data_IF_593203950332
#
_entry.id   IF_593203950332
#
_cell.length_a   1.000
_cell.length_b   1.000
_cell.length_c   1.000
_cell.angle_alpha   90.00
_cell.angle_beta   90.00
_cell.angle_gamma   90.00
#
_symmetry.space_group_name_H-M   'P 1'
#
loop_
_entity.id
_entity.type
_entity.pdbx_description
1 polymer ?
#
# COMPACT_ATOMS: atom_id res chain seq x y z
N UNK A 1 6.48 -14.73 -9.06
CA UNK A 1 5.73 -15.19 -9.99
C UNK A 1 4.77 -14.19 -10.58
N UNK A 2 4.91 -14.12 -12.15
CA UNK A 2 3.60 -13.40 -12.64
C UNK A 2 3.10 -13.94 -13.74
N UNK A 3 1.59 -14.21 -13.92
CA UNK A 3 1.48 -14.80 -15.44
C UNK A 3 1.94 -14.05 -16.15
N UNK A 4 2.53 -14.18 -17.60
CA UNK A 4 2.93 -13.75 -18.43
C UNK A 4 1.59 -12.81 -19.22
N UNK A 5 2.38 -11.53 -19.40
CA UNK A 5 0.62 -11.17 -20.33
C UNK A 5 0.54 -11.79 -22.04
N UNK A 6 -1.01 -12.17 -22.12
CA UNK A 6 -1.06 -13.29 -23.17
C UNK A 6 -1.64 -12.32 -24.40
N UNK A 7 -0.97 -12.20 -24.95
CA UNK A 7 -1.58 -11.46 -26.86
C UNK A 7 -2.63 -11.15 -27.00
N UNK A 8 -4.11 -12.32 -27.18
CA UNK A 8 -5.08 -12.50 -27.07
C UNK A 8 -6.10 -12.39 -25.86
N UNK A 9 -5.27 -11.82 -25.01
CA UNK A 9 -6.43 -11.62 -23.68
C UNK A 9 -7.12 -10.14 -23.94
N UNK A 10 -8.58 -10.58 -24.03
CA UNK A 10 -9.11 -9.24 -23.54
C UNK A 10 -9.16 -7.91 -22.47
N UNK A 11 -8.34 -8.54 -21.56
CA UNK A 11 -7.61 -7.62 -20.14
C UNK A 11 -5.74 -7.29 -20.61
N UNK A 12 -5.63 -7.73 -22.06
CA UNK A 12 -4.62 -7.50 -21.95
C UNK A 12 -3.84 -5.72 -21.72
N UNK A 13 -4.50 -4.89 -21.95
CA UNK A 13 -4.01 -3.78 -21.61
C UNK A 13 -4.23 -3.63 -20.29
N UNK A 14 -5.29 -3.21 -19.49
CA UNK A 14 -5.19 -3.62 -17.95
C UNK A 14 -4.39 -3.95 -17.39
N UNK A 15 -4.45 -5.01 -17.57
CA UNK A 15 -3.48 -6.15 -16.58
C UNK A 15 -2.18 -5.22 -16.97
N UNK A 16 -1.29 -5.41 -18.51
CA UNK A 16 -0.16 -4.70 -18.31
C UNK A 16 0.46 -3.44 -17.65
N UNK A 17 -0.76 -2.76 -17.56
CA UNK A 17 -0.54 -1.28 -16.87
C UNK A 17 -0.68 -1.44 -15.53
N UNK A 18 -1.28 -2.69 -14.69
CA UNK A 18 -1.93 -3.03 -13.62
C UNK A 18 -0.38 -3.30 -12.83
N UNK A 19 0.19 -4.34 -13.64
CA UNK A 19 1.43 -5.24 -13.59
C UNK A 19 2.69 -3.91 -13.34
N UNK A 20 2.82 -3.28 -14.33
CA UNK A 20 3.94 -2.01 -14.54
C UNK A 20 3.39 -0.85 -13.36
N UNK A 21 2.19 -0.45 -12.70
CA UNK A 21 1.84 -0.27 -11.54
C UNK A 21 2.50 -0.97 -9.86
N UNK A 22 1.99 -2.22 -10.12
CA UNK A 22 2.77 -2.57 -9.13
C UNK A 22 4.46 -2.62 -8.82
N UNK A 23 4.83 -3.07 -9.84
CA UNK A 23 6.12 -3.26 -9.99
C UNK A 23 6.94 -1.97 -9.62
N UNK A 24 6.53 -1.03 -9.79
CA UNK A 24 6.96 0.94 -9.42
C UNK A 24 6.19 0.80 -8.17
N UNK A 25 5.47 0.32 -7.61
CA UNK A 25 5.10 0.66 -5.84
C UNK A 25 6.06 -0.98 -5.24
N UNK A 26 6.48 -1.99 -5.51
CA UNK A 26 7.59 -3.04 -4.89
C UNK A 26 9.31 -2.04 -5.17
N UNK A 27 9.49 -1.69 -6.44
CA UNK A 27 10.65 -0.90 -6.46
C UNK A 27 10.74 0.28 -5.03
N UNK A 28 9.58 0.82 -4.67
CA UNK A 28 9.23 1.75 -4.11
C UNK A 28 8.70 1.91 -2.37
N UNK A 29 9.07 0.23 -2.39
CA UNK A 29 8.81 -0.53 -0.49
C UNK A 29 9.39 0.28 -0.17
N UNK A 30 9.03 0.14 2.00
CA UNK A 30 9.83 0.42 2.77
C UNK A 30 10.98 -0.95 2.75
N UNK A 31 11.80 -0.92 3.79
CA UNK A 31 12.75 -2.06 4.06
C UNK A 31 12.03 -3.03 5.03
N UNK A 32 12.11 -4.42 4.64
CA UNK A 32 11.78 -5.17 5.08
C UNK A 32 12.27 -5.21 6.46
N UNK A 33 13.39 -4.46 6.72
CA UNK A 33 14.05 -4.74 8.14
C UNK A 33 12.99 -3.64 9.33
N UNK A 34 12.15 -2.93 8.90
CA UNK A 34 11.35 -2.38 9.42
C UNK A 34 9.71 -3.22 9.92
N UNK A 35 9.89 -3.79 9.27
CA UNK A 35 8.53 -5.01 9.47
C UNK A 35 9.24 -6.21 10.62
N UNK A 36 10.88 -6.53 10.48
CA UNK A 36 11.45 -7.44 11.34
C UNK A 36 11.42 -7.04 12.73
N UNK A 37 11.58 -5.41 12.28
CA UNK A 37 11.80 -4.98 14.39
C UNK A 37 10.58 -4.86 14.51
N UNK A 38 9.41 -4.26 14.12
CA UNK A 38 8.17 -4.63 14.52
C UNK A 38 7.45 -5.74 15.07
N UNK A 39 7.91 -6.83 13.91
CA UNK A 39 7.70 -8.17 15.02
C UNK A 39 8.61 -8.52 15.98
N UNK A 40 9.71 -8.39 15.80
CA UNK A 40 10.49 -8.40 16.98
C UNK A 40 9.99 -7.81 18.47
N UNK A 41 9.20 -6.42 18.21
CA UNK A 41 8.81 -5.85 19.50
C UNK A 41 7.76 -6.52 19.82
N UNK A 42 7.10 -6.76 19.12
CA UNK A 42 5.32 -7.86 19.39
C UNK A 42 5.61 -8.75 19.69
N UNK A 43 6.51 -9.66 19.87
CA UNK A 43 6.67 -10.61 20.36
C UNK A 43 7.27 -10.63 21.45
N UNK A 44 8.05 -9.64 22.20
CA UNK A 44 8.78 -9.75 23.44
C UNK A 44 7.37 -8.28 24.26
N UNK A 45 6.06 -8.32 24.02
CA UNK A 45 5.63 -7.54 24.50
C UNK A 45 4.68 -8.90 25.27
N UNK A 46 4.32 -8.85 26.64
CA UNK A 46 3.22 -9.39 27.37
C UNK A 46 1.90 -9.94 27.38
N UNK A 47 1.61 -8.83 26.37
CA UNK A 47 0.62 -8.70 25.79
C UNK A 47 -0.30 -8.15 24.66
N UNK A 48 0.29 -8.91 23.86
CA UNK A 48 0.48 -8.55 22.16
C UNK A 48 -1.34 -7.96 22.16
N UNK A 49 -1.17 -6.99 20.90
CA UNK A 49 -2.39 -6.51 20.42
C UNK A 49 -2.85 -7.41 19.42
N UNK A 50 -4.14 -7.65 18.74
CA UNK A 50 -4.56 -8.54 17.45
C UNK A 50 -4.15 -7.27 16.41
N UNK A 51 -4.27 -5.99 16.08
CA UNK A 51 -3.71 -5.05 14.84
C UNK A 51 -2.39 -4.45 15.00
N UNK A 52 -1.45 -4.56 14.33
CA UNK A 52 -0.22 -3.56 14.41
C UNK A 52 -0.13 -2.79 13.34
N UNK A 53 -0.08 -1.60 13.37
CA UNK A 53 -0.32 -0.84 12.28
C UNK A 53 1.32 -0.30 11.90
N UNK A 54 2.11 -1.30 11.45
CA UNK A 54 3.41 -1.11 10.40
C UNK A 54 3.30 -0.69 9.35
N UNK A 55 3.78 0.18 8.76
CA UNK A 55 4.15 1.36 7.58
C UNK A 55 4.65 2.37 7.83
N UNK A 56 4.82 3.01 7.03
CA UNK A 56 5.39 4.13 6.37
C UNK A 56 4.68 5.73 6.78
N UNK A 57 5.26 6.38 7.16
CA UNK A 57 5.06 7.55 7.86
C UNK A 57 3.43 8.17 7.06
N UNK A 58 3.55 8.29 5.66
CA UNK A 58 2.39 8.52 5.43
C UNK A 58 1.11 7.45 5.03
N UNK A 59 1.58 6.13 5.22
CA UNK A 59 1.12 5.72 5.23
C UNK A 59 -0.17 5.23 6.53
N UNK A 60 0.15 5.13 7.74
CA UNK A 60 -0.32 5.32 8.97
C UNK A 60 -1.04 6.99 8.88
N UNK A 61 -0.57 8.11 8.65
CA UNK A 61 -1.27 9.14 8.21
C UNK A 61 -2.36 8.90 7.29
N UNK A 62 -2.08 8.74 6.32
CA UNK A 62 -3.36 8.42 5.76
C UNK A 62 -4.43 7.74 5.86
N UNK A 63 -4.56 6.51 7.15
CA UNK A 63 -5.49 5.95 7.64
C UNK A 63 -5.79 6.49 8.89
N UNK A 64 -5.44 7.76 9.73
CA UNK A 64 -5.95 8.90 10.20
C UNK A 64 -6.44 9.55 9.50
N UNK A 65 -6.12 10.66 8.31
CA UNK A 65 -6.45 11.44 7.87
C UNK A 65 -7.75 11.29 7.24
N UNK A 66 -8.33 9.82 6.75
CA UNK A 66 -9.20 8.83 6.27
C UNK A 66 -10.68 9.23 7.53
N UNK A 67 -10.21 9.14 8.59
CA UNK A 67 -10.89 9.11 9.68
C UNK A 67 -11.50 10.59 10.39
N UNK A 68 -10.52 11.51 10.32
CA UNK A 68 -10.84 12.72 10.37
C UNK A 68 -11.61 13.43 8.79
N UNK A 69 -11.25 13.67 7.68
CA UNK A 69 -11.83 13.66 6.57
C UNK A 69 -12.93 13.35 6.29
N UNK A 70 -14.13 14.19 5.55
CA UNK A 70 -15.12 13.67 4.92
C UNK A 70 -14.80 12.97 3.54
N UNK A 71 -15.27 12.30 3.32
CA UNK A 71 -15.05 11.40 2.26
C UNK A 71 -14.85 12.13 0.89
N UNK A 72 -15.51 13.22 0.40
CA UNK A 72 -15.59 13.65 -0.25
C UNK A 72 -14.44 14.58 -0.63
N UNK A 73 -14.03 14.98 0.19
CA UNK A 73 -12.78 16.51 0.44
C UNK A 73 -11.09 14.77 0.33
N UNK A 74 -11.31 13.89 0.92
CA UNK A 74 -10.19 12.77 0.54
C UNK A 74 -10.18 12.48 -0.63
N UNK A 75 -11.33 12.39 -1.50
CA UNK A 75 -11.19 11.75 -2.84
C UNK A 75 -10.75 12.82 -3.52
N UNK A 76 -10.89 14.22 -3.44
CA UNK A 76 -11.01 15.12 -4.04
C UNK A 76 -8.90 15.84 -3.93
N UNK A 77 -8.47 15.51 -2.68
CA UNK A 77 -7.20 15.68 -2.59
C UNK A 77 -6.34 14.46 -2.99
N UNK A 78 -7.02 13.00 -2.99
CA UNK A 78 -6.41 11.90 -3.84
C UNK A 78 -6.24 12.02 -5.28
N UNK A 79 -7.53 12.53 -6.18
CA UNK A 79 -7.62 12.96 -7.48
C UNK A 79 -6.44 13.98 -7.83
N UNK A 80 -6.20 14.77 -6.85
CA UNK A 80 -5.42 15.67 -6.98
C UNK A 80 -3.55 15.46 -7.19
N UNK A 81 -3.86 14.41 -5.62
CA UNK A 81 -1.92 14.50 -6.07
C UNK A 81 -1.66 13.12 -6.43
N UNK A 82 -2.41 12.19 -7.18
CA UNK A 82 -2.37 10.98 -8.55
C UNK A 82 -2.53 11.99 -9.53
N UNK A 83 -2.83 13.01 -10.10
CA UNK A 83 -3.42 13.18 -11.27
C UNK A 83 -3.80 13.09 -12.25
N UNK A 84 -5.12 12.62 -11.55
CA UNK A 84 -6.39 12.14 -12.36
C UNK A 84 -7.33 13.10 -12.46
#
# INVERSE_FOLDING_TARGET
YHTPVFEDSAYKEKYKENLALMDAHVKGGMSPKIMAEAVYKIILTKHPRIHYKVGGFMEKFSIVLKRILPDKMYERMLMKHFEM
#
